data_IF_327980957417
#
_entry.id   IF_327980957417
#
_cell.length_a   1.000
_cell.length_b   1.000
_cell.length_c   1.000
_cell.angle_alpha   90.00
_cell.angle_beta   90.00
_cell.angle_gamma   90.00
#
_symmetry.space_group_name_H-M   'P 1'
#
loop_
_entity.id
_entity.type
_entity.pdbx_description
1 polymer ?
#
# COMPACT_ATOMS: atom_id res chain seq x y z
N UNK A 1 -19.67 13.44 5.73
CA UNK A 1 -18.95 12.50 6.65
C UNK A 1 -17.88 12.10 5.82
N UNK A 2 -16.56 12.21 6.55
CA UNK A 2 -15.18 11.71 5.82
C UNK A 2 -14.99 10.19 5.29
N UNK A 3 -15.73 9.73 6.51
CA UNK A 3 -15.80 8.06 5.93
C UNK A 3 -16.43 7.68 4.89
N UNK A 4 -17.54 8.64 4.30
CA UNK A 4 -18.40 8.50 2.89
C UNK A 4 -17.50 8.88 2.06
N UNK A 5 -16.87 9.84 2.17
CA UNK A 5 -15.64 10.44 1.46
C UNK A 5 -14.57 9.29 0.63
N UNK A 6 -14.21 8.14 2.06
CA UNK A 6 -13.54 7.61 1.79
C UNK A 6 -13.93 6.24 0.95
N UNK A 7 -15.23 6.01 1.01
CA UNK A 7 -15.72 4.97 0.26
C UNK A 7 -16.12 5.32 -1.23
N UNK A 8 -16.77 6.57 -1.52
CA UNK A 8 -16.59 7.21 -2.75
C UNK A 8 -15.55 7.04 -3.54
N UNK A 9 -13.94 7.31 -2.80
CA UNK A 9 -12.99 7.66 -3.63
C UNK A 9 -12.85 6.11 -3.62
N UNK A 10 -12.60 4.94 -3.18
CA UNK A 10 -12.71 3.76 -2.83
C UNK A 10 -13.06 2.92 -3.73
N UNK A 11 -14.49 3.12 -4.17
CA UNK A 11 -15.35 2.77 -4.88
C UNK A 11 -15.00 3.29 -5.98
N UNK A 12 -14.52 4.62 -6.77
CA UNK A 12 -14.23 4.72 -7.90
C UNK A 12 -13.12 4.13 -8.50
N UNK A 13 -12.10 4.27 -7.25
CA UNK A 13 -10.87 3.63 -7.66
C UNK A 13 -10.77 2.08 -8.04
N UNK A 14 -11.80 1.34 -7.33
CA UNK A 14 -12.19 -0.03 -7.85
C UNK A 14 -12.77 -0.26 -8.99
N UNK A 15 -13.88 0.76 -9.29
CA UNK A 15 -14.36 0.52 -10.56
C UNK A 15 -13.05 0.73 -11.46
N UNK A 16 -12.19 1.68 -11.72
CA UNK A 16 -11.35 1.97 -12.83
C UNK A 16 -10.07 0.98 -12.61
N UNK A 17 -9.90 0.38 -11.55
CA UNK A 17 -8.84 -0.80 -11.98
C UNK A 17 -9.75 -2.02 -12.20
N UNK A 18 -10.76 -2.15 -12.21
CA UNK A 18 -11.68 -3.58 -13.05
C UNK A 18 -11.35 -3.18 -14.06
N UNK A 19 -12.38 -2.59 -14.71
CA UNK A 19 -11.95 -1.94 -16.05
C UNK A 19 -11.12 -2.00 -16.63
N UNK A 20 -9.71 -1.26 -15.75
CA UNK A 20 -8.11 -1.94 -16.72
C UNK A 20 -7.65 -3.39 -16.32
N UNK A 21 -8.24 -4.34 -15.77
CA UNK A 21 -8.26 -5.82 -15.17
C UNK A 21 -6.80 -5.76 -14.24
N UNK A 22 -7.02 -4.58 -13.10
CA UNK A 22 -5.51 -4.45 -12.76
C UNK A 22 -5.77 -4.61 -11.25
N UNK A 23 -4.69 -4.97 -10.49
CA UNK A 23 -5.51 -5.04 -8.62
C UNK A 23 -4.24 -4.22 -8.46
N UNK A 24 -4.99 -3.50 -7.63
CA UNK A 24 -4.15 -2.92 -5.93
C UNK A 24 -3.53 -3.77 -5.10
N UNK A 25 -2.12 -3.14 -5.02
CA UNK A 25 -1.31 -3.41 -4.16
C UNK A 25 -0.86 -1.83 -3.23
N UNK A 26 -0.58 -2.31 -1.97
CA UNK A 26 0.06 -1.31 -1.26
C UNK A 26 1.01 -1.85 -0.36
N UNK A 27 2.01 -0.69 0.45
CA UNK A 27 3.24 -0.68 1.38
C UNK A 27 2.93 0.36 2.07
N UNK A 28 2.27 -0.41 3.28
CA UNK A 28 2.36 0.43 4.81
C UNK A 28 3.31 0.05 5.70
N UNK A 29 3.38 1.40 6.40
CA UNK A 29 4.07 1.42 7.85
C UNK A 29 3.89 2.24 8.57
N UNK A 30 3.76 3.55 8.64
CA UNK A 30 2.62 4.09 10.27
C UNK A 30 1.81 4.27 10.07
N UNK A 31 0.33 4.68 9.09
CA UNK A 31 -0.43 4.03 9.18
C UNK A 31 -1.18 2.89 9.51
N UNK A 32 -0.16 1.49 9.48
CA UNK A 32 -0.39 0.24 10.02
C UNK A 32 -1.78 -0.57 9.19
N UNK A 33 -1.81 -0.46 8.51
CA UNK A 33 -2.81 -1.28 7.71
C UNK A 33 -4.06 -0.45 7.04
N UNK A 34 -4.04 1.39 7.37
CA UNK A 34 -5.76 1.96 7.61
C UNK A 34 -5.99 2.11 6.06
N UNK A 35 -5.16 2.31 5.33
CA UNK A 35 -5.32 2.34 3.62
C UNK A 35 -5.78 0.85 3.42
N UNK A 36 -5.10 -0.14 3.53
CA UNK A 36 -5.61 -1.31 2.74
C UNK A 36 -7.07 -1.62 3.41
N UNK A 37 -7.22 -1.32 4.56
CA UNK A 37 -8.67 -1.31 5.41
C UNK A 37 -10.02 -0.69 4.82
N UNK A 38 -9.39 0.85 4.31
CA UNK A 38 -10.64 1.56 4.18
C UNK A 38 -10.66 1.50 2.38
N UNK A 39 -9.52 0.96 1.81
CA UNK A 39 -10.09 0.26 0.00
C UNK A 39 -11.19 -0.78 0.37
N UNK A 40 -10.83 -2.22 0.94
CA UNK A 40 -11.20 -3.24 1.23
C UNK A 40 -12.88 -3.31 2.10
N UNK A 41 -13.36 -2.31 2.30
CA UNK A 41 -14.41 -1.97 3.08
C UNK A 41 -15.30 -2.01 1.86
N UNK A 42 -15.30 -1.59 0.73
CA UNK A 42 -15.85 -1.47 -0.10
C UNK A 42 -16.55 -2.90 -0.80
N UNK A 43 -18.05 -3.33 -0.92
CA UNK A 43 -18.62 -4.14 -1.18
C UNK A 43 -18.00 -4.68 -2.91
N UNK A 44 -17.58 -5.82 -2.88
CA UNK A 44 -16.62 -6.72 -4.15
C UNK A 44 -15.24 -6.49 -4.28
N UNK A 45 -14.77 -5.20 -3.38
CA UNK A 45 -13.10 -5.22 -3.60
C UNK A 45 -12.66 -6.19 -3.76
N UNK A 46 -12.49 -7.77 -3.78
CA UNK A 46 -12.23 -8.60 -4.03
C UNK A 46 -11.45 -8.95 -5.62
N UNK A 47 -12.84 -8.50 -6.52
CA UNK A 47 -12.75 -8.26 -7.84
C UNK A 47 -11.38 -7.74 -8.17
N UNK A 48 -10.38 -6.61 -7.33
CA UNK A 48 -9.41 -5.65 -7.60
C UNK A 48 -8.48 -5.74 -6.84
N UNK A 49 -8.80 -6.15 -5.64
CA UNK A 49 -7.84 -5.88 -4.14
C UNK A 49 -7.12 -7.61 -3.80
N UNK A 50 -5.57 -7.46 -4.25
CA UNK A 50 -4.89 -8.96 -4.07
C UNK A 50 -4.05 -8.52 -2.76
N UNK A 51 -3.18 -8.28 -2.38
CA UNK A 51 -2.19 -8.03 -1.39
C UNK A 51 -1.93 -6.96 -0.95
N UNK A 52 -1.99 -6.39 0.63
CA UNK A 52 -1.18 -5.33 0.66
C UNK A 52 0.37 -5.96 1.82
N UNK A 53 1.24 -4.62 2.06
CA UNK A 53 2.01 -5.10 2.90
C UNK A 53 2.57 -4.30 4.02
N UNK A 54 2.40 -5.01 5.52
CA UNK A 54 2.13 -3.86 6.86
C UNK A 54 3.70 -4.51 6.62
N UNK A 55 4.91 -3.01 6.76
CA UNK A 55 6.31 -3.34 7.26
C UNK A 55 6.42 -1.91 8.21
N UNK A 56 5.91 -2.47 9.47
CA UNK A 56 5.82 -1.10 10.15
C UNK A 56 7.78 -1.20 10.99
N UNK A 57 8.58 -2.40 10.82
CA UNK A 57 9.68 -2.13 11.43
C UNK A 57 10.94 -1.95 9.66
N UNK A 58 12.22 -1.76 10.08
CA UNK A 58 13.28 -1.16 9.57
C UNK A 58 13.84 -2.64 8.73
N UNK A 59 13.57 -3.96 9.94
CA UNK A 59 13.54 -5.34 9.27
C UNK A 59 12.58 -5.58 8.36
N UNK A 60 11.33 -5.86 8.36
CA UNK A 60 10.26 -5.96 7.64
C UNK A 60 10.41 -5.35 5.96
N UNK A 61 10.71 -4.23 6.32
CA UNK A 61 11.01 -3.24 4.75
C UNK A 61 12.07 -4.25 4.20
N UNK A 62 13.27 -4.36 4.65
CA UNK A 62 14.24 -4.73 3.94
C UNK A 62 13.68 -6.36 3.90
N UNK A 63 13.27 -7.26 4.43
CA UNK A 63 13.40 -8.37 4.39
C UNK A 63 12.16 -8.84 3.33
N UNK A 64 10.93 -8.00 3.38
CA UNK A 64 9.94 -8.56 3.02
C UNK A 64 9.63 -7.44 1.57
N UNK A 65 9.94 -6.11 1.38
CA UNK A 65 9.59 -5.37 0.65
C UNK A 65 11.13 -5.48 -0.12
N UNK A 66 12.28 -5.66 0.29
CA UNK A 66 13.72 -5.37 -0.22
C UNK A 66 14.39 -4.12 -0.11
N UNK A 67 13.95 -3.10 0.72
CA UNK A 67 14.48 -1.92 1.14
C UNK A 67 15.52 -2.03 1.67
N UNK A 68 16.67 -1.39 0.88
CA UNK A 68 18.45 -1.57 1.11
C UNK A 68 18.17 -1.12 2.57
N UNK A 69 19.29 -1.64 3.19
CA UNK A 69 19.86 -1.16 4.35
C UNK A 69 20.53 0.28 4.46
N UNK A 70 21.45 0.41 3.15
CA UNK A 70 22.27 1.49 3.15
C UNK A 70 21.15 2.58 2.85
N UNK A 71 19.71 2.69 2.22
CA UNK A 71 18.69 3.35 2.41
C UNK A 71 18.48 3.58 3.58
N UNK A 72 17.45 2.44 4.45
CA UNK A 72 17.06 3.10 5.54
C UNK A 72 18.13 3.43 6.69
N UNK A 73 18.90 3.12 6.72
CA UNK A 73 20.78 4.43 7.68
C UNK A 73 21.05 5.95 6.86
N UNK A 74 20.80 5.50 5.49
CA UNK A 74 21.35 6.78 4.71
C UNK A 74 20.15 8.47 5.03
N UNK A 75 18.92 7.26 5.01
CA UNK A 75 17.51 8.53 4.78
C UNK A 75 17.02 8.48 5.66
N UNK A 76 16.49 7.47 6.02
CA UNK A 76 16.22 7.10 7.28
C UNK A 76 14.62 6.29 6.75
N UNK A 77 13.61 5.80 7.76
CA UNK A 77 12.64 5.06 7.23
C UNK A 77 11.58 6.11 6.82
N UNK A 78 11.08 7.20 7.68
CA UNK A 78 10.46 7.74 6.81
C UNK A 78 11.45 8.80 5.88
N UNK A 79 11.63 8.66 4.31
CA UNK A 79 12.14 8.87 3.37
C UNK A 79 11.35 8.93 1.88
N UNK A 80 11.82 9.86 0.98
CA UNK A 80 11.35 9.37 -0.32
C UNK A 80 12.20 8.25 -1.08
N UNK A 81 12.95 8.30 -0.74
CA UNK A 81 13.84 6.76 -1.31
C UNK A 81 13.39 5.78 -0.72
N UNK A 82 12.93 5.52 0.79
CA UNK A 82 12.55 4.42 1.72
C UNK A 82 11.27 4.12 0.77
N UNK A 83 10.51 4.83 0.94
CA UNK A 83 8.98 4.94 0.54
C UNK A 83 8.93 4.60 -1.16
N UNK A 84 10.30 5.01 -2.20
CA UNK A 84 10.08 4.46 -3.58
C UNK A 84 10.29 3.04 -3.60
N UNK A 85 11.51 1.95 -2.63
CA UNK A 85 11.73 1.51 -2.54
C UNK A 85 10.73 0.14 -2.20
N UNK A 86 9.62 0.88 -1.05
CA UNK A 86 8.63 0.19 -0.58
C UNK A 86 7.68 -0.17 -1.39
N UNK A 87 7.36 0.89 -2.23
CA UNK A 87 6.73 0.81 -3.30
C UNK A 87 7.13 -0.49 -4.88
N UNK A 88 8.36 -0.17 -4.82
CA UNK A 88 8.82 -1.34 -5.39
C UNK A 88 8.62 -2.71 -5.68
N UNK A 89 9.09 -2.95 -3.86
CA UNK A 89 9.13 -3.87 -3.81
C UNK A 89 7.43 -4.60 -3.81
N UNK A 90 6.72 -4.23 -3.51
CA UNK A 90 4.96 -4.30 -3.26
C UNK A 90 4.78 -4.65 -4.83
N UNK A 91 5.08 -4.19 -5.86
CA UNK A 91 4.90 -4.12 -7.39
C UNK A 91 5.55 -5.91 -7.72
N UNK A 92 6.53 -6.09 -6.82
CA UNK A 92 7.11 -7.55 -7.69
C UNK A 92 6.60 -8.28 -6.87
#
# INVERSE_FOLDING_TARGET
MELNNLEILSTELGLKLKKKNMFFTSAESCTGGLLSQSIVSVPGSSAWFGCSFITYSNISKHKILGVSKDSLNSFGAVSNEVVEEMVRGAIR
#
